data_IF_274592287083
#
_entry.id   IF_274592287083
#
_cell.length_a   1.000
_cell.length_b   1.000
_cell.length_c   1.000
_cell.angle_alpha   90.00
_cell.angle_beta   90.00
_cell.angle_gamma   90.00
#
_symmetry.space_group_name_H-M   'P 1'
#
loop_
_entity.id
_entity.type
_entity.pdbx_description
1 polymer ?
#
# COMPACT_ATOMS: atom_id res chain seq x y z
N UNK A 1 -4.45 4.65 11.41
CA UNK A 1 -4.10 3.18 10.94
C UNK A 1 -5.63 3.33 9.59
N UNK A 2 -5.18 2.51 8.57
CA UNK A 2 -5.81 2.10 7.27
C UNK A 2 -5.99 0.94 7.58
N UNK A 3 -6.36 0.10 7.03
CA UNK A 3 -7.25 -1.23 7.17
C UNK A 3 -7.95 -2.08 5.92
N UNK A 4 -7.50 -3.12 5.08
CA UNK A 4 -8.51 -3.41 4.41
C UNK A 4 -8.31 -5.16 5.02
N UNK A 5 -9.78 -5.57 5.37
CA UNK A 5 -10.17 -7.17 6.00
C UNK A 5 -11.00 -7.72 5.33
N UNK A 6 -10.32 -8.42 4.55
CA UNK A 6 -11.32 -9.54 3.31
C UNK A 6 -11.18 -10.73 3.83
N UNK A 7 -11.57 -12.22 3.59
CA UNK A 7 -11.40 -13.06 4.28
C UNK A 7 -9.86 -13.67 3.59
N UNK A 8 -9.32 -13.92 4.96
CA UNK A 8 -8.14 -14.47 5.18
C UNK A 8 -6.88 -13.79 4.04
N UNK A 9 -7.40 -12.29 4.23
CA UNK A 9 -6.33 -11.15 3.61
C UNK A 9 -6.52 -10.20 4.93
N UNK A 10 -5.36 -9.67 5.23
CA UNK A 10 -5.28 -8.40 6.08
C UNK A 10 -4.31 -7.66 6.02
N UNK A 11 -4.80 -6.27 4.87
CA UNK A 11 -3.40 -5.28 4.78
C UNK A 11 -3.58 -3.83 5.82
N UNK A 12 -2.72 -3.21 6.69
CA UNK A 12 -2.77 -2.22 7.26
C UNK A 12 -1.37 -1.24 7.38
N UNK A 13 -2.04 -0.12 7.29
CA UNK A 13 -0.83 1.31 7.21
C UNK A 13 -1.01 1.70 8.50
N UNK A 14 0.48 2.16 8.77
CA UNK A 14 1.00 2.93 9.94
C UNK A 14 1.51 3.74 9.43
N UNK A 15 1.07 5.08 8.81
CA UNK A 15 2.15 6.33 8.59
C UNK A 15 3.06 7.17 10.09
N UNK A 16 3.89 7.55 9.47
CA UNK A 16 4.86 8.19 10.54
C UNK A 16 5.25 9.24 9.51
N UNK A 17 4.87 10.75 9.38
CA UNK A 17 4.91 11.91 8.69
C UNK A 17 5.96 12.26 9.12
N UNK A 18 7.43 12.62 8.52
CA UNK A 18 8.32 13.53 8.73
C UNK A 18 8.33 14.84 8.11
N UNK A 19 7.61 15.91 8.72
CA UNK A 19 7.12 17.00 8.15
C UNK A 19 8.44 17.76 8.15
N UNK A 20 9.46 17.42 8.71
CA UNK A 20 10.90 18.83 8.19
C UNK A 20 11.86 17.39 7.06
N UNK A 21 11.01 16.52 6.59
CA UNK A 21 11.40 16.06 5.26
C UNK A 21 11.15 16.07 4.10
N UNK A 22 9.66 17.42 4.32
CA UNK A 22 8.81 17.40 2.87
C UNK A 22 9.52 17.76 1.72
N UNK A 23 10.35 18.66 1.79
CA UNK A 23 11.57 19.11 0.86
C UNK A 23 12.24 17.67 -0.06
N UNK A 24 11.77 16.12 0.30
CA UNK A 24 12.50 15.03 -0.39
C UNK A 24 11.59 13.90 -0.26
N UNK A 25 11.31 13.06 -1.62
CA UNK A 25 10.81 11.71 -1.69
C UNK A 25 10.63 11.29 -0.75
N UNK A 26 11.58 10.99 0.35
CA UNK A 26 11.09 10.20 1.02
C UNK A 26 10.94 11.04 2.38
N UNK A 27 9.50 10.43 2.85
CA UNK A 27 8.70 11.38 4.07
C UNK A 27 8.31 10.99 5.04
N UNK A 28 7.51 9.69 4.71
CA UNK A 28 7.04 9.00 5.22
C UNK A 28 7.85 7.72 6.03
N UNK A 29 7.66 6.81 7.65
CA UNK A 29 8.27 5.96 7.63
C UNK A 29 6.69 5.14 7.54
N UNK A 30 6.43 4.77 6.83
CA UNK A 30 4.70 3.56 6.44
C UNK A 30 5.05 2.01 7.05
N UNK A 31 4.21 1.98 8.37
CA UNK A 31 4.45 0.35 8.63
C UNK A 31 3.20 0.01 8.02
N UNK A 32 3.68 -1.21 7.38
CA UNK A 32 2.95 -2.19 6.95
C UNK A 32 2.68 -3.54 7.53
N UNK A 33 1.81 -4.15 8.11
CA UNK A 33 1.26 -5.15 7.84
C UNK A 33 0.47 -6.15 7.38
N UNK A 34 0.41 -7.22 6.84
CA UNK A 34 0.35 -8.27 6.40
C UNK A 34 -0.37 -9.43 6.78
N UNK A 35 -1.75 -10.00 6.28
CA UNK A 35 -1.53 -11.69 6.63
C UNK A 35 -2.18 -12.15 5.81
N UNK A 36 -1.57 -13.08 4.75
CA UNK A 36 -2.28 -13.54 3.67
C UNK A 36 -2.35 -15.19 3.60
N UNK A 37 -3.24 -15.93 4.10
CA UNK A 37 -3.80 -17.29 4.24
C UNK A 37 -2.37 -17.72 4.79
N UNK A 38 -2.38 -17.74 5.82
CA UNK A 38 -1.25 -18.31 7.55
C UNK A 38 -0.02 -17.45 7.04
N UNK A 39 0.23 -16.36 5.80
CA UNK A 39 1.65 -15.93 6.00
C UNK A 39 1.98 -14.29 6.65
N UNK A 40 2.26 -13.52 7.31
CA UNK A 40 2.33 -12.83 7.63
C UNK A 40 3.97 -11.88 7.76
N UNK A 41 3.57 -10.20 7.71
CA UNK A 41 4.67 -9.56 8.07
C UNK A 41 4.51 -8.14 8.69
N UNK A 42 5.09 -7.63 9.00
CA UNK A 42 5.25 -6.57 10.10
C UNK A 42 6.71 -5.54 9.66
N UNK A 43 6.44 -4.89 8.61
CA UNK A 43 7.61 -4.40 8.31
C UNK A 43 7.24 -2.90 7.91
N UNK A 44 7.97 -1.96 7.30
CA UNK A 44 8.17 -1.05 6.62
C UNK A 44 8.43 -0.69 5.49
N UNK A 45 8.30 0.19 4.72
CA UNK A 45 8.28 1.26 3.41
C UNK A 45 8.65 2.64 3.74
N UNK A 46 9.78 3.02 3.22
CA UNK A 46 10.08 4.42 3.07
C UNK A 46 9.64 5.24 1.42
N UNK A 47 8.38 5.90 1.66
CA UNK A 47 7.46 6.50 0.58
C UNK A 47 7.56 7.82 1.49
N UNK A 48 6.71 8.54 -0.01
CA UNK A 48 6.45 10.13 0.62
C UNK A 48 4.85 10.24 0.95
N UNK A 49 4.62 11.13 1.03
CA UNK A 49 3.06 12.15 1.12
C UNK A 49 2.64 11.85 -0.16
N UNK A 50 3.39 12.65 -0.55
CA UNK A 50 2.48 12.75 -2.39
C UNK A 50 2.46 11.34 -2.95
N UNK A 51 3.80 10.14 -2.92
CA UNK A 51 3.78 8.84 -3.36
C UNK A 51 2.10 8.19 -2.74
N UNK A 52 1.50 8.53 -1.34
CA UNK A 52 0.56 7.78 -1.21
C UNK A 52 -0.13 8.48 -1.77
N UNK A 53 -0.74 10.04 -1.61
CA UNK A 53 -1.61 10.93 -2.50
C UNK A 53 -2.09 9.88 -3.54
N UNK A 54 -1.27 9.73 -4.41
CA UNK A 54 -0.91 9.23 -5.56
C UNK A 54 -1.62 7.88 -5.62
N UNK A 55 -0.99 7.34 -4.89
CA UNK A 55 -1.60 6.11 -4.60
C UNK A 55 -3.09 5.50 -4.15
N UNK A 56 -3.62 6.60 -3.14
CA UNK A 56 -4.78 7.00 -3.49
C UNK A 56 -5.67 7.53 -4.25
N UNK A 57 -5.43 8.04 -5.52
CA UNK A 57 -5.83 8.64 -6.68
C UNK A 57 -6.24 7.60 -7.55
N UNK A 58 -5.00 6.85 -7.01
CA UNK A 58 -5.25 5.03 -8.32
C UNK A 58 -6.12 4.43 -8.19
N UNK A 59 -6.19 4.29 -6.27
CA UNK A 59 -7.34 3.24 -6.13
C UNK A 59 -8.72 3.61 -6.16
N UNK A 60 -8.71 5.11 -5.85
CA UNK A 60 -10.34 5.52 -6.00
C UNK A 60 -10.40 5.09 -7.66
N UNK A 61 -9.15 5.96 -8.80
CA UNK A 61 -10.07 5.43 -10.61
C UNK A 61 -10.58 4.10 -10.23
N UNK A 62 -9.50 3.62 -9.46
CA UNK A 62 -9.66 1.65 -9.68
C UNK A 62 -11.41 1.39 -9.52
N UNK A 63 -11.47 1.18 -8.39
CA UNK A 63 -12.88 1.17 -7.83
C UNK A 63 -13.91 1.88 -8.32
N UNK A 64 -13.73 3.08 -8.52
CA UNK A 64 -14.45 3.90 -9.49
C UNK A 64 -14.99 3.44 -10.61
N UNK A 65 -13.88 3.17 -11.88
CA UNK A 65 -14.13 2.42 -12.99
C UNK A 65 -14.14 1.27 -13.27
N UNK A 66 -13.67 0.75 -12.28
CA UNK A 66 -13.40 -1.01 -12.27
C UNK A 66 -12.26 -1.51 -13.57
N UNK A 67 -11.53 -0.61 -13.53
CA UNK A 67 -10.00 -0.59 -14.69
C UNK A 67 -8.79 -0.18 -13.86
N UNK A 68 -8.27 -0.63 -14.80
CA UNK A 68 -6.65 0.00 -14.22
C UNK A 68 -5.85 -0.65 -13.30
N UNK A 69 -5.10 -0.06 -12.69
CA UNK A 69 -4.00 -0.16 -11.67
C UNK A 69 -3.62 0.89 -10.83
N UNK A 70 -3.51 0.47 -9.71
CA UNK A 70 -2.94 1.51 -8.43
C UNK A 70 -1.31 0.64 -8.03
N UNK A 71 -0.09 1.44 -7.57
CA UNK A 71 1.02 0.67 -7.36
C UNK A 71 1.69 1.95 -5.98
N UNK A 72 1.55 1.76 -5.24
CA UNK A 72 2.71 1.79 -4.26
C UNK A 72 4.18 1.26 -4.25
N UNK A 73 5.47 2.11 -4.42
CA UNK A 73 7.16 1.52 -4.90
C UNK A 73 7.48 2.77 -4.34
N UNK A 74 8.73 2.57 -3.44
CA UNK A 74 9.40 3.17 -2.47
C UNK A 74 10.52 4.03 -3.60
N UNK A 75 10.44 5.50 -3.74
CA UNK A 75 11.16 6.21 -4.71
C UNK A 75 12.28 6.07 -5.30
N UNK A 76 13.37 5.10 -4.01
CA UNK A 76 14.60 4.94 -3.86
C UNK A 76 14.86 3.50 -4.23
N UNK A 77 13.79 2.55 -4.44
CA UNK A 77 14.20 1.10 -4.20
C UNK A 77 13.13 0.65 -4.56
N UNK A 78 13.11 -0.33 -5.88
CA UNK A 78 11.85 -1.29 -6.12
C UNK A 78 11.49 -2.22 -5.77
N UNK A 79 12.41 -2.56 -4.75
CA UNK A 79 12.19 -4.19 -3.62
C UNK A 79 11.03 -4.23 -3.18
N UNK A 80 10.50 -3.30 -2.99
CA UNK A 80 9.30 -3.39 -1.77
C UNK A 80 8.28 -2.69 -2.35
N UNK A 81 7.13 -2.77 -2.57
CA UNK A 81 5.82 -2.18 -3.56
C UNK A 81 4.52 -3.16 -3.21
N UNK A 82 3.74 -2.42 -3.47
CA UNK A 82 1.69 -3.11 -3.15
C UNK A 82 1.38 -2.84 -4.72
N UNK A 83 0.33 -4.08 -5.19
CA UNK A 83 0.23 -3.25 -6.70
C UNK A 83 -1.67 -3.79 -5.95
N UNK A 84 -2.31 -3.26 -6.87
CA UNK A 84 -3.77 -3.86 -7.32
C UNK A 84 -4.00 -3.47 -8.75
N UNK A 85 -4.95 -4.30 -8.94
CA UNK A 85 -5.27 -4.99 -10.35
C UNK A 85 -6.76 -4.72 -10.64
N UNK A 86 -7.47 -4.02 -11.42
CA UNK A 86 -8.78 -4.16 -11.73
C UNK A 86 -8.87 -5.66 -12.71
N UNK A 87 -9.39 -6.37 -12.33
CA UNK A 87 -10.15 -7.70 -12.80
C UNK A 87 -11.48 -7.85 -13.31
N UNK A 88 -11.90 -8.80 -14.08
CA UNK A 88 -13.52 -8.83 -14.38
C UNK A 88 -14.01 -9.31 -13.33
N UNK A 89 -15.11 -8.36 -13.33
CA UNK A 89 -16.07 -8.96 -12.72
C UNK A 89 -16.14 -7.93 -11.27
N UNK A 90 -15.52 -7.06 -11.30
CA UNK A 90 -15.24 -5.89 -9.81
C UNK A 90 -14.44 -7.00 -9.06
N UNK A 91 -13.43 -7.63 -9.54
CA UNK A 91 -12.38 -8.06 -8.40
C UNK A 91 -11.07 -7.63 -8.98
N UNK A 92 -10.86 -7.54 -7.31
CA UNK A 92 -9.55 -6.91 -7.26
C UNK A 92 -8.28 -7.36 -7.08
N UNK A 93 -7.16 -7.55 -8.26
CA UNK A 93 -6.14 -8.52 -7.71
C UNK A 93 -4.97 -7.73 -7.24
N UNK A 94 -5.07 -8.26 -5.86
CA UNK A 94 -3.43 -7.52 -4.69
C UNK A 94 -2.37 -8.11 -4.77
N UNK A 95 -1.26 -7.69 -5.21
CA UNK A 95 0.16 -8.48 -5.04
C UNK A 95 0.63 -7.64 -4.09
N UNK A 96 1.80 -8.32 -3.61
CA UNK A 96 2.86 -7.29 -3.14
C UNK A 96 4.22 -7.86 -2.98
N UNK A 97 5.06 -7.57 -2.53
CA UNK A 97 6.26 -7.93 -2.35
C UNK A 97 7.00 -6.90 -1.31
N UNK A 98 7.14 -7.28 -0.04
CA UNK A 98 7.85 -6.75 1.14
C UNK A 98 9.50 -7.31 1.58
N UNK A 99 9.81 -6.72 2.20
CA UNK A 99 11.87 -7.22 1.99
C UNK A 99 11.82 -6.34 3.15
N UNK A 100 12.92 -6.96 4.31
CA UNK A 100 13.88 -6.11 5.12
C UNK A 100 14.86 -6.78 5.52
N UNK A 101 15.91 -6.26 6.28
CA UNK A 101 17.23 -7.02 6.19
C UNK A 101 17.12 -6.78 7.98
N UNK A 102 17.67 -7.57 8.51
CA UNK A 102 18.04 -7.39 9.86
C UNK A 102 19.34 -6.62 10.13
N UNK A 103 20.11 -6.44 11.24
CA UNK A 103 21.00 -5.60 11.60
C UNK A 103 22.32 -6.10 11.26
N UNK A 104 22.27 -7.76 10.76
CA UNK A 104 23.32 -8.42 10.77
C UNK A 104 23.38 -8.35 8.85
N UNK A 105 22.51 -8.00 8.27
CA UNK A 105 22.21 -8.18 6.35
C UNK A 105 21.37 -9.16 6.38
N UNK A 106 20.58 -10.10 6.85
CA UNK A 106 19.83 -11.10 6.58
C UNK A 106 18.73 -10.79 6.46
N UNK A 107 18.07 -11.34 5.27
CA UNK A 107 16.78 -10.14 4.44
C UNK A 107 15.76 -11.32 4.35
N UNK A 108 14.69 -11.18 5.20
CA UNK A 108 13.05 -11.55 5.53
C UNK A 108 12.38 -10.91 3.73
N UNK A 109 11.61 -11.88 3.31
CA UNK A 109 10.55 -11.40 2.28
C UNK A 109 9.71 -12.17 2.52
N UNK A 110 8.45 -11.10 1.86
CA UNK A 110 7.59 -11.86 1.61
C UNK A 110 6.48 -11.46 0.64
N UNK A 111 6.16 -12.43 -0.56
CA UNK A 111 5.49 -12.15 -1.48
C UNK A 111 3.98 -13.02 -1.70
N UNK A 112 3.29 -12.13 -2.01
CA UNK A 112 2.26 -12.24 -1.80
C UNK A 112 0.45 -11.81 -2.77
N UNK A 113 -0.16 -12.68 -3.40
CA UNK A 113 -1.26 -12.03 -4.13
C UNK A 113 -2.11 -12.97 -3.94
N UNK A 114 -3.63 -11.84 -3.98
CA UNK A 114 -5.19 -12.20 -3.48
C UNK A 114 -5.86 -11.71 -4.59
N UNK A 115 -7.06 -11.76 -4.56
CA UNK A 115 -8.19 -11.60 -5.20
C UNK A 115 -9.28 -10.91 -3.75
N UNK A 116 -9.77 -9.90 -4.29
CA UNK A 116 -10.75 -9.47 -3.58
C UNK A 116 -11.46 -8.56 -4.17
N UNK A 117 -12.91 -8.29 -3.00
CA UNK A 117 -14.13 -7.39 -4.03
C UNK A 117 -13.59 -5.73 -3.69
N UNK A 118 -14.36 -5.11 -4.74
CA UNK A 118 -13.81 -3.68 -4.23
C UNK A 118 -14.34 -3.34 -3.39
N UNK A 119 -15.57 -3.87 -3.17
CA UNK A 119 -16.11 -2.83 -2.04
C UNK A 119 -15.52 -3.59 -0.71
N UNK A 120 -14.24 -3.93 -0.66
CA UNK A 120 -13.49 -3.78 0.55
C UNK A 120 -12.26 -2.69 0.15
N UNK A 121 -12.40 -2.04 -0.93
CA UNK A 121 -11.51 -0.44 -1.21
C UNK A 121 -12.06 0.31 -0.49
N UNK A 122 -13.61 0.35 -0.50
CA UNK A 122 -13.92 2.09 -0.10
C UNK A 122 -13.89 3.03 0.76
N UNK A 123 -13.51 2.10 2.19
CA UNK A 123 -13.64 2.75 3.30
C UNK A 123 -12.02 3.13 3.54
N UNK A 124 -10.99 2.26 3.06
CA UNK A 124 -9.34 2.42 2.87
C UNK A 124 -8.87 3.92 2.32
N UNK A 125 -9.86 3.42 0.64
CA UNK A 125 -9.31 4.76 0.24
C UNK A 125 -9.64 6.13 0.43
N UNK A 126 -11.04 5.89 0.85
CA UNK A 126 -11.99 7.37 1.74
C UNK A 126 -10.74 8.22 2.41
N UNK A 127 -10.49 6.91 3.68
CA UNK A 127 -9.60 7.60 4.71
C UNK A 127 -8.59 8.26 4.55
N UNK A 128 -7.73 7.28 3.54
CA UNK A 128 -6.01 7.77 2.65
C UNK A 128 -6.18 9.23 1.75
N UNK A 129 -7.43 8.84 1.30
CA UNK A 129 -8.04 10.51 0.85
C UNK A 129 -7.83 11.82 1.55
N UNK A 130 -8.77 11.60 2.67
CA UNK A 130 -8.94 12.58 3.56
C UNK A 130 -7.75 12.78 4.20
N UNK A 131 -6.76 12.25 4.38
CA UNK A 131 -5.82 12.35 5.23
C UNK A 131 -4.24 12.70 4.25
N UNK A 132 -4.49 12.17 3.07
CA UNK A 132 -2.88 12.40 2.41
C UNK A 132 -3.36 13.14 0.82
N UNK A 133 -5.00 13.60 0.64
CA UNK A 133 -5.06 13.64 -0.73
C UNK A 133 -4.67 15.31 -1.09
N UNK A 134 -4.09 15.94 0.11
CA UNK A 134 -4.00 17.69 -0.04
C UNK A 134 -2.38 17.71 -0.67
N UNK A 135 -1.57 16.33 -0.83
CA UNK A 135 -0.43 16.73 -1.04
C UNK A 135 -0.58 16.17 -2.69
N UNK A 136 -1.35 15.46 -3.24
CA UNK A 136 -1.10 15.06 -4.89
C UNK A 136 -1.23 16.32 -5.46
N UNK A 137 -0.31 16.03 -6.29
CA UNK A 137 0.00 17.32 -7.69
C UNK A 137 0.19 17.28 -8.79
#
# INVERSE_FOLDING_TARGET
>A
MYRIEADRFILEFFPEIHEQDFAYPVNVYLGVKVSSYGYSADTFMDVGVQGIAEFALQLKNLYETLSGEARLEEPYSVHNYLEFVAETGGHIRVMGRLNNKSAFGYTQEINFENEIDQTYLRDFVNLLLADFGRYAE
#
